data_IF_648900113192
#
_entry.id   IF_648900113192
#
_cell.length_a   1.000
_cell.length_b   1.000
_cell.length_c   1.000
_cell.angle_alpha   90.00
_cell.angle_beta   90.00
_cell.angle_gamma   90.00
#
_symmetry.space_group_name_H-M   'P 1'
#
loop_
_entity.id
_entity.type
_entity.pdbx_description
1 polymer ?
#
# COMPACT_ATOMS: atom_id res chain seq x y z
N UNK A 1 -0.27 -66.84 27.36
CA UNK A 1 -0.58 -65.11 27.48
C UNK A 1 -0.59 -63.98 28.44
N UNK A 2 0.56 -63.70 28.79
CA UNK A 2 0.82 -62.53 29.95
C UNK A 2 2.53 -62.04 30.16
N UNK A 3 3.01 -62.66 29.11
CA UNK A 3 4.68 -62.43 29.50
C UNK A 3 5.48 -62.01 27.91
N UNK A 4 4.70 -61.87 27.12
CA UNK A 4 4.88 -61.27 26.19
C UNK A 4 4.58 -59.94 25.83
N UNK A 5 3.89 -59.13 26.30
CA UNK A 5 2.72 -57.80 25.99
C UNK A 5 3.68 -56.84 27.18
N UNK A 6 4.87 -56.93 27.53
CA UNK A 6 5.67 -55.99 28.14
C UNK A 6 6.96 -55.97 27.11
N UNK A 7 7.25 -55.81 26.38
CA UNK A 7 8.51 -55.85 25.38
C UNK A 7 8.04 -54.64 24.46
N UNK A 8 6.52 -54.41 23.99
CA UNK A 8 6.13 -53.91 22.96
C UNK A 8 6.05 -51.88 23.74
N UNK A 9 6.41 -51.67 24.92
CA UNK A 9 6.20 -50.42 25.37
C UNK A 9 7.75 -49.80 25.55
N UNK A 10 8.69 -50.19 25.11
CA UNK A 10 10.21 -49.46 25.39
C UNK A 10 10.54 -49.06 23.93
N UNK A 11 9.67 -48.26 23.05
CA UNK A 11 10.05 -48.21 21.88
C UNK A 11 10.00 -46.78 21.55
N UNK A 12 8.88 -45.70 21.91
CA UNK A 12 8.66 -44.56 21.86
C UNK A 12 8.86 -43.20 22.19
N UNK A 13 10.78 -43.61 23.04
CA UNK A 13 11.41 -42.42 23.43
C UNK A 13 12.21 -41.91 22.68
N UNK A 14 13.10 -42.64 22.04
CA UNK A 14 14.06 -41.98 21.27
C UNK A 14 13.70 -40.77 20.08
N UNK A 15 12.47 -40.79 19.72
CA UNK A 15 12.35 -39.77 18.45
C UNK A 15 12.57 -38.13 19.11
N UNK A 16 12.60 -37.97 20.14
CA UNK A 16 12.48 -36.25 20.78
C UNK A 16 13.59 -36.19 20.96
N UNK A 17 15.36 -37.00 20.78
CA UNK A 17 16.31 -36.20 21.53
C UNK A 17 17.11 -35.52 20.33
N UNK A 18 16.54 -36.04 18.81
CA UNK A 18 16.98 -35.52 17.36
C UNK A 18 16.85 -34.35 17.18
N UNK A 19 14.91 -33.86 17.65
CA UNK A 19 14.78 -32.73 17.49
C UNK A 19 15.53 -31.90 18.25
N UNK A 20 15.50 -32.41 19.75
CA UNK A 20 16.15 -31.54 20.58
C UNK A 20 17.48 -30.49 20.03
N UNK A 21 18.39 -31.49 19.39
CA UNK A 21 19.92 -31.61 18.94
C UNK A 21 19.80 -30.51 17.48
N UNK A 22 18.95 -30.54 16.87
CA UNK A 22 18.49 -29.78 15.69
C UNK A 22 18.30 -28.26 15.87
N UNK A 23 17.00 -28.11 16.87
CA UNK A 23 17.14 -27.26 17.86
C UNK A 23 18.04 -26.50 18.13
N UNK A 24 18.88 -26.95 19.03
CA UNK A 24 20.16 -26.66 20.15
C UNK A 24 21.47 -26.29 18.26
N UNK A 25 21.06 -26.75 17.27
CA UNK A 25 21.76 -26.15 16.15
C UNK A 25 21.43 -24.86 15.62
N UNK A 26 20.11 -24.94 15.94
CA UNK A 26 19.60 -23.33 15.37
C UNK A 26 20.46 -21.83 15.50
N UNK A 27 20.58 -22.01 16.95
CA UNK A 27 21.50 -20.77 17.74
C UNK A 27 22.98 -20.55 17.11
N UNK A 28 23.60 -22.07 16.43
CA UNK A 28 24.76 -21.61 16.15
C UNK A 28 24.76 -21.07 14.99
N UNK A 29 24.08 -21.48 14.01
CA UNK A 29 23.92 -20.40 12.72
C UNK A 29 23.68 -19.21 12.41
N UNK A 30 23.15 -18.62 13.38
CA UNK A 30 22.94 -17.65 14.31
C UNK A 30 24.11 -16.62 14.49
N UNK A 31 25.26 -17.51 14.75
CA UNK A 31 26.08 -17.11 15.48
C UNK A 31 27.30 -16.58 14.84
N UNK A 32 27.12 -16.56 13.48
CA UNK A 32 28.55 -15.67 12.45
C UNK A 32 28.78 -14.62 12.15
N UNK A 33 27.53 -13.67 12.68
CA UNK A 33 27.92 -12.12 12.15
C UNK A 33 28.09 -11.40 13.82
N UNK A 34 29.49 -11.19 13.75
CA UNK A 34 29.39 -9.97 15.02
C UNK A 34 28.39 -8.58 15.74
N UNK A 35 27.67 -9.07 16.00
CA UNK A 35 26.60 -7.39 16.38
C UNK A 35 25.33 -7.50 16.77
N UNK A 36 24.67 -8.10 15.99
CA UNK A 36 22.90 -8.46 16.05
C UNK A 36 22.77 -9.57 15.98
N UNK A 37 21.88 -10.45 17.53
CA UNK A 37 21.56 -11.60 17.40
C UNK A 37 20.15 -11.21 17.45
N UNK A 38 19.50 -11.92 16.31
CA UNK A 38 18.51 -12.92 16.02
C UNK A 38 17.23 -12.21 15.97
N UNK A 39 17.21 -11.24 15.34
CA UNK A 39 15.98 -11.19 14.69
C UNK A 39 16.16 -10.80 13.21
N UNK A 40 15.14 -11.34 12.82
CA UNK A 40 15.34 -11.48 11.31
C UNK A 40 14.50 -10.12 10.57
N UNK A 41 14.93 -9.16 10.47
CA UNK A 41 15.05 -8.00 10.29
C UNK A 41 14.23 -7.86 8.72
N UNK A 42 14.52 -8.51 7.99
CA UNK A 42 14.14 -8.23 7.06
C UNK A 42 12.35 -9.20 7.06
N UNK A 43 12.49 -10.52 7.93
CA UNK A 43 11.09 -10.33 7.51
C UNK A 43 10.38 -10.35 8.59
N UNK A 44 10.85 -9.84 9.55
CA UNK A 44 10.05 -8.49 10.25
C UNK A 44 9.46 -7.25 10.11
N UNK A 45 10.26 -6.21 8.97
CA UNK A 45 9.99 -5.27 8.05
C UNK A 45 9.26 -5.79 7.24
N UNK A 46 9.23 -7.15 6.47
CA UNK A 46 7.93 -7.54 5.06
C UNK A 46 6.72 -7.80 6.18
N UNK A 47 6.94 -8.07 7.22
CA UNK A 47 5.68 -8.76 7.72
C UNK A 47 4.84 -7.04 8.20
N UNK A 48 5.24 -6.29 8.61
CA UNK A 48 4.48 -4.96 9.05
C UNK A 48 4.64 -4.29 7.96
N UNK A 49 5.25 -4.06 6.79
CA UNK A 49 5.21 -3.70 5.79
C UNK A 49 3.42 -4.75 4.97
N UNK A 50 3.13 -5.71 4.85
CA UNK A 50 2.23 -6.20 4.57
C UNK A 50 0.89 -6.30 5.31
N UNK A 51 1.17 -5.81 6.46
CA UNK A 51 0.14 -5.29 7.36
C UNK A 51 -0.07 -4.18 7.19
N UNK A 52 0.51 -2.84 7.43
CA UNK A 52 0.28 -2.05 7.19
C UNK A 52 -0.75 -1.15 5.58
N UNK A 53 0.23 -1.95 4.36
CA UNK A 53 -0.40 -2.23 3.30
C UNK A 53 -1.80 -2.83 3.22
N UNK A 54 -1.41 -3.51 3.64
CA UNK A 54 -3.38 -4.27 3.64
C UNK A 54 -4.14 -3.44 4.15
N UNK A 55 -3.84 -3.34 5.44
CA UNK A 55 -4.74 -2.09 6.23
C UNK A 55 -5.17 -0.57 5.47
N UNK A 56 -3.82 -0.11 5.10
CA UNK A 56 -4.35 0.66 4.71
C UNK A 56 -4.87 1.14 3.09
N UNK A 57 -4.87 0.07 2.17
CA UNK A 57 -5.21 -0.42 0.83
C UNK A 57 -6.62 -0.46 0.99
N UNK A 58 -6.67 -1.35 2.25
CA UNK A 58 -8.29 -1.34 2.49
C UNK A 58 -9.68 -0.44 2.56
N UNK A 59 -8.96 0.30 3.45
CA UNK A 59 -9.45 1.62 3.88
C UNK A 59 -10.15 2.57 2.83
N UNK A 60 -9.57 2.50 1.45
CA UNK A 60 -9.17 2.87 0.36
C UNK A 60 -9.95 2.03 -0.83
N UNK A 61 -10.12 0.97 0.22
CA UNK A 61 -11.23 -0.20 -1.34
C UNK A 61 -12.56 0.14 -1.39
N UNK A 62 -12.62 0.85 0.29
CA UNK A 62 -14.17 0.83 0.66
C UNK A 62 -14.93 2.19 -0.06
N UNK A 63 -15.92 1.87 0.49
CA UNK A 63 -17.89 2.90 -0.17
C UNK A 63 -16.91 3.83 0.19
N UNK A 64 -16.51 5.14 0.17
CA UNK A 64 -16.19 6.67 0.47
C UNK A 64 -14.23 6.70 0.77
N UNK A 65 -13.92 5.40 0.55
CA UNK A 65 -12.79 5.11 1.31
C UNK A 65 -11.70 6.48 0.59
N UNK A 66 -11.78 7.01 -0.67
CA UNK A 66 -11.29 7.81 -1.46
C UNK A 66 -12.72 9.58 -1.17
N UNK A 67 -14.18 8.96 -1.55
CA UNK A 67 -14.58 10.62 -1.55
C UNK A 67 -15.06 10.85 -0.17
N UNK A 68 -14.84 10.60 0.99
CA UNK A 68 -15.18 10.96 1.96
C UNK A 68 -13.51 11.37 2.87
N UNK A 69 -12.37 11.19 2.29
CA UNK A 69 -11.15 10.73 3.06
C UNK A 69 -10.43 12.00 3.00
N UNK A 70 -10.46 13.25 3.44
CA UNK A 70 -9.99 14.59 2.33
C UNK A 70 -8.66 14.32 2.61
N UNK A 71 -7.77 13.48 2.74
CA UNK A 71 -6.68 13.37 2.52
C UNK A 71 -6.09 12.96 1.61
N UNK A 72 -7.28 11.97 0.42
CA UNK A 72 -7.13 11.27 -0.60
C UNK A 72 -8.01 11.58 -1.65
N UNK A 73 -9.17 12.33 -1.53
CA UNK A 73 -10.33 12.71 -2.06
C UNK A 73 -9.83 13.85 -3.29
N UNK A 74 -10.50 12.82 -4.51
CA UNK A 74 -9.99 13.28 -5.91
C UNK A 74 -10.86 14.38 -6.09
N UNK A 75 -10.40 15.62 -6.56
CA UNK A 75 -10.95 16.55 -6.72
C UNK A 75 -10.72 17.24 -8.30
N UNK A 76 -11.56 17.78 -8.63
CA UNK A 76 -10.87 18.17 -10.36
C UNK A 76 -9.49 18.81 -9.89
N UNK A 77 -9.30 18.87 -10.91
CA UNK A 77 -7.56 19.80 -11.73
C UNK A 77 -7.94 20.96 -11.17
N UNK A 78 -6.61 21.88 -10.43
CA UNK A 78 -7.07 23.22 -9.50
C UNK A 78 -7.00 24.24 -10.87
N UNK A 79 -6.82 23.96 -11.98
CA UNK A 79 -7.13 25.17 -12.81
C UNK A 79 -8.34 25.25 -13.73
N UNK A 80 -9.31 24.28 -13.16
CA UNK A 80 -10.82 24.24 -13.31
C UNK A 80 -11.41 24.45 -11.95
N UNK A 81 -10.42 24.71 -10.74
CA UNK A 81 -11.35 25.55 -9.76
C UNK A 81 -12.67 26.85 -9.71
N UNK A 82 -12.23 27.24 -11.00
CA UNK A 82 -12.81 28.32 -11.42
C UNK A 82 -13.93 27.89 -12.23
N UNK A 83 -13.75 26.68 -12.79
CA UNK A 83 -15.31 26.32 -14.00
C UNK A 83 -16.38 25.80 -12.68
N UNK A 84 -15.67 25.21 -11.58
CA UNK A 84 -16.51 24.62 -10.80
C UNK A 84 -17.42 25.41 -9.69
N UNK A 85 -16.70 26.18 -9.21
CA UNK A 85 -17.34 27.82 -9.02
C UNK A 85 -18.43 28.44 -9.83
N UNK A 86 -17.97 28.21 -11.08
CA UNK A 86 -18.83 28.88 -12.00
C UNK A 86 -20.34 27.78 -11.94
N UNK A 87 -20.40 26.72 -12.17
CA UNK A 87 -21.54 25.59 -12.52
C UNK A 87 -22.16 25.77 -11.32
N UNK A 88 -21.46 26.03 -9.45
CA UNK A 88 -22.38 26.11 -8.95
C UNK A 88 -22.95 27.21 -8.53
N UNK A 89 -22.53 28.72 -8.92
CA UNK A 89 -22.78 29.58 -9.19
C UNK A 89 -24.52 29.50 -9.81
N UNK A 90 -24.43 28.76 -11.20
CA UNK A 90 -25.80 28.88 -11.94
C UNK A 90 -26.34 27.48 -11.86
N UNK A 91 -26.48 27.02 -10.47
CA UNK A 91 -27.36 26.06 -10.05
C UNK A 91 -27.24 24.67 -10.22
N UNK A 92 -25.64 24.23 -10.95
CA UNK A 92 -25.50 22.89 -10.98
C UNK A 92 -24.62 22.41 -10.24
N UNK A 93 -24.70 22.72 -8.93
CA UNK A 93 -23.44 22.23 -7.70
C UNK A 93 -23.88 20.33 -7.82
N UNK A 94 -24.97 19.81 -7.86
CA UNK A 94 -25.69 18.25 -7.87
C UNK A 94 -24.30 17.61 -8.96
N UNK A 95 -24.38 18.41 -10.44
CA UNK A 95 -23.41 17.55 -11.60
C UNK A 95 -22.19 17.73 -11.06
N UNK A 96 -21.74 19.23 -10.64
CA UNK A 96 -20.09 18.97 -10.22
C UNK A 96 -19.99 17.56 -9.10
N UNK A 97 -20.60 17.78 -8.04
CA UNK A 97 -20.52 17.10 -6.82
C UNK A 97 -20.58 15.29 -7.46
N UNK A 98 -21.46 15.23 -8.23
CA UNK A 98 -21.75 13.80 -8.55
C UNK A 98 -20.39 13.62 -9.75
N UNK A 99 -19.49 14.61 -10.64
CA UNK A 99 -18.36 14.92 -11.23
C UNK A 99 -17.27 13.68 -10.43
N UNK A 100 -17.13 14.51 -9.10
CA UNK A 100 -15.93 14.17 -8.11
C UNK A 100 -16.67 13.02 -7.54
N UNK A 101 -17.57 12.80 -7.49
CA UNK A 101 -18.28 11.66 -6.57
C UNK A 101 -18.11 10.53 -7.43
N UNK A 102 -17.96 10.50 -8.86
CA UNK A 102 -17.57 9.05 -10.15
C UNK A 102 -15.98 8.82 -9.88
N UNK A 103 -15.02 10.18 -9.88
CA UNK A 103 -13.60 10.08 -10.24
C UNK A 103 -13.19 9.07 -9.04
N UNK A 104 -13.97 9.57 -7.56
CA UNK A 104 -13.54 8.72 -6.42
C UNK A 104 -13.71 7.31 -6.13
N UNK A 105 -15.32 7.13 -6.93
CA UNK A 105 -15.75 5.77 -6.98
C UNK A 105 -14.88 4.42 -7.93
N UNK A 106 -14.29 5.45 -9.07
CA UNK A 106 -13.39 4.98 -10.03
C UNK A 106 -12.13 4.87 -9.51
N UNK A 107 -11.58 5.55 -8.87
CA UNK A 107 -10.47 4.98 -7.80
C UNK A 107 -10.59 4.22 -6.95
N UNK A 108 -11.64 4.30 -6.06
CA UNK A 108 -11.59 2.89 -5.10
C UNK A 108 -12.14 1.74 -5.72
N UNK A 109 -12.78 1.78 -7.03
CA UNK A 109 -13.08 0.06 -7.26
C UNK A 109 -11.34 -0.26 -8.08
N UNK A 110 -10.63 1.13 -8.62
CA UNK A 110 -9.41 0.64 -9.44
C UNK A 110 -8.00 0.17 -7.66
N UNK A 111 -8.22 0.85 -6.96
CA UNK A 111 -7.21 -0.06 -5.40
C UNK A 111 -7.77 -1.06 -5.25
N UNK A 112 -8.51 -1.76 -5.60
CA UNK A 112 -9.03 -3.04 -5.49
C UNK A 112 -7.86 -4.23 -6.07
N UNK A 113 -7.44 -3.49 -7.07
CA UNK A 113 -6.17 -4.27 -7.77
C UNK A 113 -4.63 -4.28 -6.68
N UNK A 114 -4.60 -3.12 -5.43
CA UNK A 114 -3.26 -2.55 -5.36
C UNK A 114 -2.72 -3.80 -4.69
N UNK A 115 -3.35 -4.55 -3.58
CA UNK A 115 -3.03 -5.46 -2.34
C UNK A 115 -1.80 -6.63 -3.12
N UNK A 116 -2.02 -7.45 -4.39
CA UNK A 116 -1.17 -8.28 -4.74
C UNK A 116 0.15 -7.88 -5.23
N UNK A 117 0.27 -6.69 -5.67
CA UNK A 117 1.06 -6.21 -6.26
C UNK A 117 2.04 -5.44 -5.43
N UNK A 118 1.47 -4.80 -4.12
CA UNK A 118 2.56 -4.59 -3.32
C UNK A 118 3.15 -5.72 -2.44
N UNK A 119 2.39 -6.87 -1.71
CA UNK A 119 2.21 -7.94 -1.05
C UNK A 119 3.74 -8.41 -2.49
N UNK A 120 3.73 -8.68 -3.46
CA UNK A 120 4.19 -9.17 -4.33
C UNK A 120 6.03 -8.48 -4.29
N UNK A 121 5.55 -7.04 -4.10
CA UNK A 121 6.92 -6.19 -3.91
C UNK A 121 8.10 -6.53 -3.32
N UNK A 122 6.74 -6.17 -1.11
CA UNK A 122 7.68 -6.76 -0.17
C UNK A 122 8.24 -8.03 -0.39
N UNK A 123 7.17 -8.86 -0.70
CA UNK A 123 8.14 -10.02 -0.61
C UNK A 123 9.25 -9.97 -2.05
N UNK A 124 9.67 -9.74 -2.86
CA UNK A 124 11.05 -9.93 -3.68
C UNK A 124 11.52 -8.63 -2.46
N UNK A 125 11.56 -7.71 -2.10
CA UNK A 125 12.68 -7.26 -1.20
C UNK A 125 13.82 -7.96 -0.75
N UNK A 126 14.93 -7.40 -0.80
CA UNK A 126 16.29 -8.38 -0.46
C UNK A 126 16.34 -7.56 1.36
N UNK A 127 17.52 -8.13 1.37
CA UNK A 127 18.05 -7.88 2.77
C UNK A 127 18.63 -6.48 3.00
N UNK A 128 19.06 -6.47 1.68
CA UNK A 128 19.76 -4.56 1.74
C UNK A 128 18.55 -3.24 1.45
N UNK A 129 17.26 -4.16 1.03
CA UNK A 129 16.40 -2.71 0.79
C UNK A 129 15.95 -2.77 1.91
N UNK A 130 15.35 -3.77 2.69
CA UNK A 130 15.64 -3.79 3.93
C UNK A 130 15.86 -3.28 5.17
N UNK A 131 17.71 -3.26 5.27
CA UNK A 131 18.46 -2.83 5.90
C UNK A 131 18.07 -1.15 5.76
N UNK A 132 18.01 -0.55 3.97
CA UNK A 132 18.06 0.62 3.79
C UNK A 132 16.49 1.21 4.43
N UNK A 133 15.31 0.77 4.57
CA UNK A 133 14.17 0.78 4.71
C UNK A 133 14.28 1.35 5.90
N UNK A 134 14.85 0.23 7.10
CA UNK A 134 15.14 0.56 8.49
C UNK A 134 15.43 1.71 9.08
N UNK A 135 17.06 1.90 8.10
CA UNK A 135 17.85 3.06 8.24
C UNK A 135 17.90 4.08 7.80
N UNK A 136 16.69 4.53 6.99
CA UNK A 136 16.58 5.29 6.16
C UNK A 136 15.55 6.50 6.76
N UNK A 137 15.55 7.65 6.14
CA UNK A 137 13.95 8.54 6.62
C UNK A 137 12.80 8.23 6.62
N UNK A 138 12.23 9.22 7.29
CA UNK A 138 10.19 8.81 7.55
C UNK A 138 9.95 8.38 6.01
N UNK A 139 10.28 8.20 4.93
CA UNK A 139 9.31 7.92 3.92
C UNK A 139 9.92 6.57 3.27
N UNK A 140 11.19 5.88 4.04
CA UNK A 140 12.02 4.97 3.22
C UNK A 140 11.49 3.77 2.82
N UNK A 141 10.31 3.27 3.22
CA UNK A 141 9.36 1.80 2.78
C UNK A 141 8.20 2.92 1.25
N UNK A 142 8.08 3.64 1.74
CA UNK A 142 7.06 4.15 0.55
C UNK A 142 7.97 4.49 -0.87
N UNK A 143 9.08 5.27 -0.75
CA UNK A 143 9.60 5.33 -1.99
C UNK A 143 10.30 3.86 -2.20
N UNK A 144 10.53 2.94 -1.58
CA UNK A 144 10.86 2.13 -2.36
C UNK A 144 9.63 1.22 -2.62
N UNK A 145 8.06 0.88 -2.02
CA UNK A 145 7.27 1.02 -2.80
C UNK A 145 6.88 1.23 -4.49
N UNK A 146 6.97 2.74 -4.37
CA UNK A 146 6.70 3.57 -5.18
C UNK A 146 7.73 3.32 -6.19
N UNK A 147 8.97 3.17 -5.93
CA UNK A 147 10.23 2.76 -7.16
C UNK A 147 9.41 1.23 -7.55
N UNK A 148 9.03 0.31 -6.79
CA UNK A 148 8.88 -0.78 -7.29
C UNK A 148 7.29 -1.05 -7.45
N UNK A 149 6.83 -0.49 -8.09
CA UNK A 149 5.21 -1.04 -7.66
C UNK A 149 4.46 0.38 -8.75
N UNK A 150 4.96 1.43 -9.15
CA UNK A 150 4.15 2.51 -9.55
C UNK A 150 3.37 1.84 -10.83
N UNK A 151 4.43 1.44 -12.15
CA UNK A 151 4.43 0.91 -13.30
C UNK A 151 3.14 -0.12 -13.76
N UNK A 152 3.57 -1.14 -12.35
CA UNK A 152 2.58 -2.51 -12.31
C UNK A 152 1.02 -1.82 -12.02
N UNK A 153 0.75 -0.92 -10.69
CA UNK A 153 -0.16 -0.15 -10.46
C UNK A 153 -1.06 0.59 -11.71
N UNK A 154 -0.03 1.10 -11.91
CA UNK A 154 -0.58 2.40 -13.07
C UNK A 154 -1.55 0.88 -14.19
N UNK A 155 -0.61 0.52 -14.46
CA UNK A 155 -1.26 -0.85 -15.43
C UNK A 155 -2.64 -1.88 -15.54
N UNK A 156 -2.65 -1.45 -13.91
CA UNK A 156 -3.95 -2.08 -13.23
C UNK A 156 -4.91 -1.18 -13.02
N UNK A 157 -4.75 0.11 -12.41
CA UNK A 157 -5.38 1.10 -12.43
C UNK A 157 -6.14 1.50 -13.85
N UNK A 158 -5.33 1.84 -14.79
CA UNK A 158 -5.94 2.39 -15.93
C UNK A 158 -7.33 1.59 -16.57
N UNK A 159 -7.07 0.40 -16.56
CA UNK A 159 -8.33 -0.02 -17.48
C UNK A 159 -9.38 -0.26 -16.28
N UNK A 160 -9.21 -0.45 -15.05
CA UNK A 160 -10.50 -0.56 -14.33
C UNK A 160 -11.36 1.07 -14.02
N UNK A 161 -10.18 2.13 -13.88
CA UNK A 161 -10.88 2.94 -14.26
C UNK A 161 -11.43 3.76 -15.64
N UNK A 162 -10.93 3.42 -16.69
CA UNK A 162 -11.59 3.62 -17.65
C UNK A 162 -13.10 2.95 -17.99
N UNK A 163 -13.18 1.55 -18.11
CA UNK A 163 -14.09 0.82 -17.55
C UNK A 163 -15.27 1.70 -17.17
N UNK A 164 -15.07 2.18 -16.13
CA UNK A 164 -15.85 3.13 -14.87
C UNK A 164 -16.28 4.00 -15.57
N UNK A 165 -15.27 4.70 -16.63
CA UNK A 165 -15.90 6.08 -17.06
C UNK A 165 -16.82 5.78 -18.78
N UNK A 166 -16.37 4.84 -19.16
CA UNK A 166 -16.87 4.41 -20.51
C UNK A 166 -18.19 3.81 -20.42
N UNK A 167 -18.86 3.44 -19.54
CA UNK A 167 -20.00 2.71 -18.50
C UNK A 167 -20.91 4.16 -18.41
N UNK A 168 -20.50 5.55 -18.60
CA UNK A 168 -21.52 6.72 -17.81
C UNK A 168 -21.03 7.81 -19.18
N UNK A 169 -20.03 7.25 -19.77
CA UNK A 169 -19.74 8.68 -21.12
C UNK A 169 -19.12 9.71 -20.61
N UNK A 170 -17.76 9.84 -19.56
CA UNK A 170 -17.35 10.64 -18.55
C UNK A 170 -15.96 11.17 -19.55
N UNK A 171 -15.79 10.00 -20.09
CA UNK A 171 -14.56 10.51 -21.13
C UNK A 171 -14.48 11.12 -22.07
N UNK A 172 -15.63 10.87 -22.69
CA UNK A 172 -15.98 11.39 -24.15
C UNK A 172 -16.38 12.89 -24.13
N UNK A 173 -17.41 13.13 -22.53
CA UNK A 173 -17.43 14.22 -22.26
C UNK A 173 -16.27 15.11 -21.88
N UNK A 174 -15.69 14.24 -20.85
CA UNK A 174 -14.24 15.47 -20.36
C UNK A 174 -13.48 16.29 -21.53
N UNK A 175 -13.32 14.90 -22.43
CA UNK A 175 -12.32 15.22 -23.56
C UNK A 175 -12.61 16.15 -24.36
N UNK A 176 -14.36 16.41 -24.99
CA UNK A 176 -14.51 17.63 -25.44
C UNK A 176 -14.21 18.90 -24.86
N UNK A 177 -14.56 18.88 -23.45
CA UNK A 177 -14.77 20.35 -22.70
C UNK A 177 -13.17 20.89 -22.50
N UNK A 178 -12.33 19.47 -22.11
CA UNK A 178 -10.74 19.76 -21.55
C UNK A 178 -9.82 20.60 -23.08
N UNK A 179 -10.23 19.40 -24.57
CA UNK A 179 -9.84 20.20 -25.38
C UNK A 179 -10.42 21.26 -25.74
N UNK A 180 -11.29 21.92 -25.52
CA UNK A 180 -11.87 23.15 -25.81
C UNK A 180 -11.70 24.27 -24.62
N UNK A 181 -11.23 23.54 -23.52
CA UNK A 181 -10.78 24.87 -22.03
C UNK A 181 -9.11 25.23 -22.61
N UNK A 182 -8.61 23.94 -22.95
CA UNK A 182 -7.32 24.13 -23.35
C UNK A 182 -6.99 24.59 -24.60
N UNK A 183 -8.03 25.37 -25.44
CA UNK A 183 -7.91 26.15 -26.73
C UNK A 183 -7.40 27.84 -25.91
N UNK A 184 -7.70 28.19 -24.86
CA UNK A 184 -7.99 29.53 -24.41
C UNK A 184 -7.00 30.04 -24.43
N UNK A 185 -6.58 31.43 -25.06
CA UNK A 185 -5.20 31.48 -24.27
C UNK A 185 -4.50 32.29 -23.09
N UNK A 186 -3.54 31.68 -22.63
CA UNK A 186 -3.20 32.56 -21.27
C UNK A 186 -3.95 31.23 -19.96
N UNK A 187 -4.75 30.30 -20.09
CA UNK A 187 -4.84 29.61 -19.22
C UNK A 187 -3.62 28.22 -19.06
N UNK A 188 -3.72 27.63 -17.96
CA UNK A 188 -2.85 26.47 -17.32
C UNK A 188 -3.96 25.13 -18.23
N UNK A 189 -2.95 24.50 -18.98
CA UNK A 189 -3.56 23.29 -19.78
C UNK A 189 -4.06 22.30 -18.45
N UNK A 190 -4.86 21.66 -18.97
CA UNK A 190 -5.15 20.26 -18.02
C UNK A 190 -5.51 19.48 -19.11
N UNK A 191 -4.83 17.93 -18.51
CA UNK A 191 -4.83 16.73 -19.05
C UNK A 191 -6.36 16.39 -19.64
N UNK A 192 -6.44 16.17 -20.93
CA UNK A 192 -7.53 16.11 -21.88
C UNK A 192 -7.91 14.49 -21.31
N UNK A 193 -7.19 13.79 -20.95
CA UNK A 193 -7.37 11.91 -20.71
C UNK A 193 -7.68 12.50 -19.25
N UNK A 194 -8.87 11.67 -19.48
CA UNK A 194 -9.89 11.87 -17.43
C UNK A 194 -9.15 10.36 -16.90
N UNK A 195 -8.71 8.89 -17.61
CA UNK A 195 -8.70 8.12 -17.05
C UNK A 195 -6.97 8.21 -16.55
N UNK A 196 -6.42 8.47 -17.27
CA UNK A 196 -4.91 8.81 -17.11
C UNK A 196 -4.84 9.95 -15.99
N UNK A 197 -5.56 11.14 -15.84
CA UNK A 197 -5.63 12.03 -14.64
C UNK A 197 -6.11 11.40 -13.68
N UNK A 198 -7.12 10.53 -13.46
CA UNK A 198 -7.78 9.65 -12.17
C UNK A 198 -6.54 8.94 -11.73
N UNK A 199 -6.12 8.32 -12.84
CA UNK A 199 -5.38 6.45 -12.05
C UNK A 199 -4.10 7.64 -11.59
N UNK A 200 -3.48 8.61 -11.86
CA UNK A 200 -2.21 9.43 -11.36
C UNK A 200 -2.47 9.97 -10.08
N UNK A 201 -4.12 10.28 -9.62
CA UNK A 201 -4.51 10.59 -8.92
C UNK A 201 -4.94 9.26 -7.30
N UNK A 202 -5.55 8.36 -8.33
CA UNK A 202 -5.41 7.42 -7.32
C UNK A 202 -4.18 6.62 -6.72
N UNK A 203 -3.19 6.43 -7.61
CA UNK A 203 -1.82 6.13 -7.17
C UNK A 203 -1.38 7.18 -6.18
N UNK A 204 -1.62 8.40 -6.39
CA UNK A 204 -0.92 9.57 -5.39
C UNK A 204 -1.74 9.32 -4.03
N UNK A 205 -3.19 8.53 -4.16
CA UNK A 205 -3.88 8.65 -2.66
C UNK A 205 -3.13 7.37 -2.40
N UNK A 206 -3.03 6.27 -2.56
CA UNK A 206 -2.10 5.24 -2.50
C UNK A 206 -1.00 5.58 -1.49
N UNK A 207 -0.24 5.57 -2.21
CA UNK A 207 0.96 6.05 -1.45
C UNK A 207 0.82 7.07 -0.15
N UNK A 208 0.14 8.26 -0.58
CA UNK A 208 -0.12 8.79 0.49
C UNK A 208 -0.64 8.29 1.65
N UNK A 209 -1.65 7.33 1.80
CA UNK A 209 -1.89 6.49 2.93
C UNK A 209 -0.95 5.82 3.32
N UNK A 210 0.10 4.77 2.45
CA UNK A 210 1.03 4.27 3.06
C UNK A 210 2.57 4.80 3.59
N UNK A 211 2.50 6.45 3.29
CA UNK A 211 3.23 7.36 3.75
C UNK A 211 2.81 7.71 5.25
N UNK A 212 1.49 7.63 5.59
CA UNK A 212 0.99 8.18 6.84
C UNK A 212 1.16 6.89 7.61
N UNK A 213 0.78 6.07 7.06
CA UNK A 213 1.03 4.46 8.22
C UNK A 213 2.48 4.30 8.91
N UNK A 214 3.70 4.87 7.41
CA UNK A 214 5.13 4.68 7.29
C UNK A 214 5.80 5.33 8.83
N UNK A 215 5.26 6.58 8.58
CA UNK A 215 5.11 7.65 9.67
C UNK A 215 4.55 7.42 10.98
N UNK A 216 3.44 6.88 10.99
CA UNK A 216 3.02 6.09 12.26
C UNK A 216 3.66 5.21 13.27
N UNK A 217 4.23 4.05 11.70
CA UNK A 217 4.88 2.83 12.76
C UNK A 217 6.48 3.45 13.44
N UNK A 218 6.68 4.47 12.27
CA UNK A 218 7.74 5.17 13.19
C UNK A 218 8.30 5.50 13.97
N UNK A 219 7.23 6.59 14.24
CA UNK A 219 7.03 7.80 15.69
C UNK A 219 6.13 7.18 16.56
N UNK A 220 4.97 6.29 16.67
CA UNK A 220 4.56 5.78 17.65
C UNK A 220 4.97 4.20 18.36
N UNK A 221 5.19 3.79 18.75
CA UNK A 221 5.58 2.73 19.49
C UNK A 221 4.17 1.89 20.06
N UNK A 222 2.66 2.27 20.10
CA UNK A 222 1.67 1.50 19.96
C UNK A 222 1.47 1.60 18.72
N UNK A 223 1.68 2.14 17.65
CA UNK A 223 1.20 1.43 16.02
C UNK A 223 2.26 0.18 15.80
N UNK A 224 3.36 -0.04 16.30
CA UNK A 224 4.29 -1.13 16.61
C UNK A 224 3.05 -2.38 17.12
N UNK A 225 2.21 -2.98 16.54
CA UNK A 225 1.61 -3.60 17.32
C UNK A 225 1.43 -5.24 17.30
N UNK A 226 3.08 -5.73 16.48
CA UNK A 226 3.60 -7.02 16.73
C UNK A 226 4.87 -7.30 17.66
N UNK A 227 5.27 -8.03 18.28
CA UNK A 227 6.50 -8.28 18.97
C UNK A 227 7.86 -7.90 17.85
N UNK A 228 7.80 -8.50 16.80
CA UNK A 228 8.71 -8.38 15.40
C UNK A 228 8.85 -6.57 15.49
N UNK A 229 7.73 -6.02 14.94
CA UNK A 229 7.65 -4.74 14.60
C UNK A 229 8.46 -3.68 15.35
N UNK A 230 7.72 -4.12 17.00
CA UNK A 230 8.82 -3.66 18.13
C UNK A 230 10.24 -3.72 18.06
N UNK A 231 10.68 -4.88 18.11
CA UNK A 231 12.20 -5.63 17.40
C UNK A 231 13.06 -4.85 16.93
N UNK A 232 12.30 -4.36 15.54
CA UNK A 232 13.05 -4.05 14.20
C UNK A 232 13.36 -2.25 14.25
N UNK A 233 12.21 -1.59 15.35
CA UNK A 233 12.28 -0.38 15.19
C UNK A 233 12.91 -0.10 16.32
N UNK A 234 12.94 -1.12 17.67
CA UNK A 234 13.85 -0.44 18.65
C UNK A 234 15.35 -0.53 18.70
N UNK A 235 15.73 -0.92 17.10
CA UNK A 235 16.83 -0.45 16.92
C UNK A 235 17.12 1.15 16.67
N UNK A 236 16.21 1.53 15.74
CA UNK A 236 16.14 3.28 15.72
C UNK A 236 15.67 4.23 17.00
N UNK A 237 15.40 3.74 17.66
CA UNK A 237 14.83 4.73 19.08
C UNK A 237 16.09 4.30 19.90
N UNK A 238 16.83 3.65 19.80
CA UNK A 238 18.34 3.54 20.12
C UNK A 238 19.49 4.59 20.40
N UNK A 239 19.29 5.19 19.47
CA UNK A 239 20.11 6.58 18.81
C UNK A 239 19.20 7.64 19.56
#
# INVERSE_FOLDING_TARGET
MKKILLLALAFSLNSCAQVQQTLNQLPQLSSQIPGIGGVDIASGLKEALNKGITEQVSKLTAVDGFYKNEAVKILMPDELKKVDATLRKVGLSSLADEGIKMLNRAAEDAVKEATPIFVSAVKNMSFTDAKNILLGNESAATSYLQGSTTTALYGKFNPVIKSSFEKVGADVVWTKIITKYNTIPLVKKVNPDLTDYTTNQALAGVFKMIAVEEKEIRNNISARTTPLLKSVFAMQDKK
#
